data_IF_029077281833
#
_entry.id   IF_029077281833
#
_cell.length_a   1.000
_cell.length_b   1.000
_cell.length_c   1.000
_cell.angle_alpha   90.00
_cell.angle_beta   90.00
_cell.angle_gamma   90.00
#
_symmetry.space_group_name_H-M   'P 1'
#
loop_
_entity.id
_entity.type
_entity.pdbx_description
1 polymer ?
#
# COMPACT_ATOMS: atom_id res chain seq x y z
N UNK A 1 20.83 5.07 -12.84
CA UNK A 1 19.99 4.82 -11.79
C UNK A 1 18.83 5.56 -11.98
N UNK A 2 18.02 5.11 -12.37
CA UNK A 2 16.16 5.12 -11.96
C UNK A 2 15.61 4.91 -11.03
N UNK A 3 15.07 5.38 -9.76
CA UNK A 3 14.81 4.91 -8.50
C UNK A 3 13.18 5.45 -8.34
N UNK A 4 12.78 3.84 -7.74
CA UNK A 4 11.26 4.09 -7.42
C UNK A 4 11.39 3.73 -6.25
N UNK A 5 10.54 4.64 -4.96
CA UNK A 5 10.31 4.18 -3.74
C UNK A 5 8.78 3.60 -3.81
N UNK A 6 8.80 2.39 -2.79
CA UNK A 6 7.72 1.79 -2.51
C UNK A 6 7.22 1.50 -1.37
N UNK A 7 5.78 1.59 -0.76
CA UNK A 7 5.49 1.66 0.45
C UNK A 7 4.41 0.45 0.87
N UNK A 8 4.89 -0.21 1.78
CA UNK A 8 4.17 -1.24 2.38
C UNK A 8 2.70 -1.41 2.42
N UNK A 9 2.29 -2.44 2.04
CA UNK A 9 0.72 -2.48 1.98
C UNK A 9 0.09 -3.53 3.48
N UNK A 10 -1.55 -3.32 3.81
CA UNK A 10 -1.62 -4.02 4.66
C UNK A 10 -1.85 -5.13 3.99
N UNK A 11 -1.41 -6.24 5.62
CA UNK A 11 -1.24 -7.41 5.40
C UNK A 11 0.56 -7.93 5.40
N UNK A 12 1.59 -6.52 5.85
CA UNK A 12 3.04 -6.64 5.59
C UNK A 12 2.72 -6.29 7.46
N UNK A 13 2.30 -6.25 8.01
CA UNK A 13 2.58 -5.40 9.59
C UNK A 13 2.88 -7.02 10.62
N UNK A 14 3.95 -6.84 11.38
CA UNK A 14 4.15 -7.93 12.52
C UNK A 14 5.16 -7.10 13.45
N UNK A 15 4.72 -7.94 14.24
CA UNK A 15 5.30 -6.88 15.77
C UNK A 15 6.48 -7.24 15.67
N UNK A 16 7.15 -6.45 16.08
CA UNK A 16 9.12 -5.31 16.33
C UNK A 16 9.04 -5.37 15.33
N UNK A 17 7.84 -4.84 14.43
CA UNK A 17 8.12 -3.15 13.07
C UNK A 17 8.89 -1.90 12.91
N UNK A 18 9.84 -1.63 12.63
CA UNK A 18 10.06 -0.60 13.11
C UNK A 18 10.94 0.02 14.08
N UNK A 19 10.81 -0.71 14.84
CA UNK A 19 11.79 -0.56 16.30
C UNK A 19 13.17 -0.52 16.01
N UNK A 20 13.71 -1.61 15.63
CA UNK A 20 15.24 -1.31 15.18
C UNK A 20 15.66 -0.29 14.38
N UNK A 21 14.68 0.45 13.31
CA UNK A 21 14.65 1.44 12.58
C UNK A 21 14.90 2.64 13.51
N UNK A 22 14.16 2.81 14.26
CA UNK A 22 13.97 3.75 15.12
C UNK A 22 14.78 3.75 16.03
N UNK A 23 15.66 2.56 16.44
CA UNK A 23 16.94 2.88 17.26
C UNK A 23 18.24 3.11 16.73
N UNK A 24 18.43 3.18 15.39
CA UNK A 24 19.28 3.58 14.49
C UNK A 24 19.05 4.70 13.92
N UNK A 25 18.11 5.46 13.55
CA UNK A 25 18.06 6.87 12.86
C UNK A 25 16.69 7.88 13.96
N UNK A 26 17.24 9.14 13.98
CA UNK A 26 16.99 9.76 15.12
C UNK A 26 15.44 10.32 14.08
N UNK A 27 15.44 10.04 12.73
CA UNK A 27 14.24 11.04 12.22
C UNK A 27 12.88 9.61 12.01
N UNK A 28 13.37 8.23 12.20
CA UNK A 28 12.98 7.35 12.36
C UNK A 28 12.08 7.07 13.56
N UNK A 29 12.93 7.47 14.22
CA UNK A 29 12.14 7.40 15.87
C UNK A 29 11.06 9.11 15.93
N UNK A 30 11.80 10.06 14.87
CA UNK A 30 10.85 10.74 15.40
C UNK A 30 9.42 11.02 14.49
N UNK A 31 9.42 9.76 14.02
CA UNK A 31 8.30 9.78 13.42
C UNK A 31 7.21 8.76 14.08
N UNK A 32 7.91 7.87 14.84
CA UNK A 32 6.75 7.74 15.66
C UNK A 32 6.16 8.17 16.76
N UNK A 33 7.27 8.97 16.90
CA UNK A 33 6.96 9.76 18.04
C UNK A 33 5.98 10.87 18.23
N UNK A 34 6.23 11.23 16.72
CA UNK A 34 4.75 12.03 15.99
C UNK A 34 3.64 11.48 15.81
N UNK A 35 3.72 10.13 15.72
CA UNK A 35 2.42 9.49 15.77
C UNK A 35 1.93 9.20 16.52
N UNK A 36 2.15 8.95 17.58
CA UNK A 36 1.79 8.64 19.15
C UNK A 36 1.35 10.29 19.50
N UNK A 37 1.61 11.06 19.51
CA UNK A 37 1.37 12.24 19.80
C UNK A 37 -0.03 12.73 19.01
N UNK A 38 0.19 12.62 17.70
CA UNK A 38 -1.15 13.17 17.03
C UNK A 38 -2.09 12.20 16.89
N UNK A 39 -2.03 10.91 17.21
CA UNK A 39 -3.16 9.90 17.57
C UNK A 39 -3.38 9.72 18.54
N UNK A 40 -3.26 10.33 19.68
CA UNK A 40 -3.05 9.92 21.22
C UNK A 40 -3.17 8.45 21.78
N UNK A 41 -2.92 8.11 21.29
CA UNK A 41 -2.37 6.50 21.43
C UNK A 41 -1.21 5.86 21.15
N UNK A 42 -0.42 4.92 21.81
CA UNK A 42 0.81 4.59 21.41
C UNK A 42 0.51 3.47 20.39
N UNK A 43 1.17 4.02 18.76
CA UNK A 43 1.30 4.13 17.65
C UNK A 43 2.58 2.76 17.61
N UNK A 44 3.58 3.41 18.40
CA UNK A 44 5.57 2.54 18.56
C UNK A 44 5.02 1.43 19.56
N UNK A 45 3.82 1.37 20.41
CA UNK A 45 3.80 0.32 21.33
C UNK A 45 2.93 -0.79 20.39
N UNK A 46 2.08 -0.39 19.92
CA UNK A 46 1.43 -1.58 19.15
C UNK A 46 2.67 -1.87 17.89
N UNK A 47 2.97 -1.45 17.28
CA UNK A 47 4.14 -1.76 16.26
C UNK A 47 5.23 -2.57 17.26
N UNK A 48 5.51 -2.03 18.19
CA UNK A 48 7.20 -3.19 18.55
C UNK A 48 6.42 -4.49 19.49
N UNK A 49 5.22 -4.00 20.24
CA UNK A 49 5.14 -5.39 21.29
C UNK A 49 3.91 -5.90 20.77
N UNK A 50 2.75 -5.46 19.86
CA UNK A 50 1.50 -5.62 19.88
C UNK A 50 0.60 -5.83 20.51
N UNK A 51 -0.16 -6.31 21.42
CA UNK A 51 -0.50 -7.73 20.85
C UNK A 51 -0.69 -8.06 18.97
N UNK A 52 -0.13 -9.00 18.62
CA UNK A 52 -1.06 -9.48 17.20
C UNK A 52 -2.56 -9.13 16.81
N UNK A 53 -3.09 -9.47 17.81
CA UNK A 53 -4.90 -9.24 17.48
C UNK A 53 -4.94 -7.47 17.16
N UNK A 54 -4.66 -7.08 18.22
CA UNK A 54 -4.59 -5.18 18.03
C UNK A 54 -3.88 -4.77 16.88
N UNK A 55 -2.95 -5.10 16.56
CA UNK A 55 -1.83 -5.14 15.72
C UNK A 55 -2.70 -5.13 13.94
N UNK A 56 -3.63 -6.27 14.27
CA UNK A 56 -4.23 -6.38 12.39
C UNK A 56 -5.61 -6.25 12.60
N UNK A 57 -6.12 -5.22 13.80
CA UNK A 57 -7.14 -4.42 13.79
C UNK A 57 -7.14 -3.43 12.61
N UNK A 58 -7.78 -3.39 11.39
CA UNK A 58 -7.63 -1.99 10.84
C UNK A 58 -7.80 -1.15 11.06
N UNK A 59 -8.31 -0.91 12.10
CA UNK A 59 -7.96 0.75 12.94
C UNK A 59 -6.60 1.17 13.34
N UNK A 60 -5.54 -0.11 13.30
CA UNK A 60 -4.09 0.47 13.92
C UNK A 60 -3.59 0.10 12.98
N UNK A 61 -3.79 -1.48 12.18
CA UNK A 61 -2.86 -2.05 11.21
C UNK A 61 -2.33 -0.35 10.34
N UNK A 62 -3.58 0.23 9.04
CA UNK A 62 -3.06 1.05 8.92
C UNK A 62 -2.38 2.83 9.50
N UNK A 63 -2.62 2.94 10.76
CA UNK A 63 -1.40 4.04 10.98
C UNK A 63 -0.03 3.65 11.07
N UNK A 64 -0.45 2.13 11.77
CA UNK A 64 0.93 1.50 12.07
C UNK A 64 2.31 1.62 10.93
N UNK A 65 1.32 1.25 9.72
CA UNK A 65 2.02 1.11 8.70
C UNK A 65 2.71 2.05 8.01
N UNK A 66 1.64 3.21 7.73
CA UNK A 66 2.25 4.29 7.81
C UNK A 66 3.52 5.33 8.96
N UNK A 67 3.57 4.84 10.01
CA UNK A 67 4.48 5.35 10.27
C UNK A 67 5.30 4.47 10.24
N UNK A 68 5.36 3.55 10.01
CA UNK A 68 6.80 2.62 9.68
C UNK A 68 7.15 2.62 8.46
N UNK A 69 6.13 2.50 7.83
CA UNK A 69 6.94 3.67 5.95
C UNK A 69 7.65 4.77 6.02
N UNK A 70 7.58 5.69 6.71
CA UNK A 70 7.96 6.94 6.55
C UNK A 70 9.07 6.88 7.68
N UNK A 71 9.22 5.86 8.94
CA UNK A 71 10.34 5.62 9.87
C UNK A 71 11.57 5.01 8.69
N UNK A 72 10.94 4.06 7.96
CA UNK A 72 11.83 3.26 6.76
C UNK A 72 12.74 4.26 6.10
N UNK A 73 11.79 5.25 5.08
CA UNK A 73 12.36 6.20 4.53
C UNK A 73 12.83 7.54 5.28
N UNK A 74 12.70 7.70 6.58
CA UNK A 74 13.61 8.67 6.72
C UNK A 74 14.69 8.20 7.38
N UNK A 75 15.21 6.65 8.07
CA UNK A 75 15.74 6.15 8.03
C UNK A 75 17.15 5.38 6.88
N UNK A 76 16.36 5.74 5.58
CA UNK A 76 17.08 5.33 4.51
C UNK A 76 17.80 7.15 3.97
N UNK A 77 17.38 8.05 3.86
CA UNK A 77 17.50 8.96 3.46
C UNK A 77 18.78 9.50 4.64
N UNK A 78 18.99 9.75 6.35
CA UNK A 78 19.90 10.02 7.00
C UNK A 78 21.17 9.04 6.56
N UNK A 79 21.10 8.06 5.78
CA UNK A 79 22.04 7.07 5.26
C UNK A 79 22.91 7.38 3.83
N UNK A 80 22.06 7.92 3.22
CA UNK A 80 22.44 8.35 1.88
C UNK A 80 21.34 9.40 1.14
N UNK A 81 22.09 10.21 0.14
CA UNK A 81 21.18 10.71 -0.85
C UNK A 81 19.88 10.09 -1.07
N UNK A 82 18.28 9.77 -1.63
CA UNK A 82 17.61 9.11 -2.04
C UNK A 82 16.85 10.56 -2.70
N UNK A 83 17.09 10.58 -3.97
CA UNK A 83 16.24 11.28 -5.07
C UNK A 83 15.31 10.37 -6.36
N UNK A 84 14.23 10.09 -5.75
CA UNK A 84 13.10 8.95 -6.43
C UNK A 84 12.57 9.27 -8.00
N UNK A 85 12.56 8.86 -8.84
CA UNK A 85 11.74 9.86 -9.68
C UNK A 85 10.62 9.47 -9.72
N UNK A 86 10.21 8.24 -8.96
CA UNK A 86 8.71 8.05 -8.93
C UNK A 86 8.67 7.33 -7.29
N UNK A 87 7.00 8.11 -6.42
CA UNK A 87 6.91 6.88 -5.60
C UNK A 87 5.79 5.95 -5.69
N UNK A 88 5.40 4.79 -5.18
CA UNK A 88 4.00 4.18 -5.38
C UNK A 88 3.78 3.94 -3.66
N UNK A 89 2.83 3.19 -3.63
CA UNK A 89 2.40 2.81 -2.10
C UNK A 89 1.34 2.39 -2.81
N UNK A 90 1.30 0.65 -1.98
CA UNK A 90 -0.13 0.02 -2.20
C UNK A 90 -1.61 0.03 -1.43
N UNK A 91 -2.53 0.42 -1.57
CA UNK A 91 -3.38 0.61 -0.82
C UNK A 91 -3.03 2.00 0.29
N UNK A 92 -2.87 1.37 1.60
CA UNK A 92 -2.62 2.45 2.41
C UNK A 92 -1.28 2.91 2.18
N UNK A 93 -0.16 2.17 2.00
CA UNK A 93 0.53 2.68 1.69
C UNK A 93 0.88 3.89 0.51
N UNK A 94 0.26 4.30 -0.70
CA UNK A 94 -0.08 5.57 -1.17
C UNK A 94 -0.10 6.60 -0.49
N UNK A 95 -0.41 6.74 0.90
CA UNK A 95 -0.62 7.70 2.16
C UNK A 95 0.72 8.06 2.52
N UNK A 96 1.43 6.75 2.36
CA UNK A 96 3.13 6.99 2.93
C UNK A 96 4.07 7.83 1.70
N UNK A 97 3.79 7.51 0.16
CA UNK A 97 4.28 8.11 -0.54
C UNK A 97 3.94 9.76 -0.60
N UNK A 98 2.39 9.88 -0.02
CA UNK A 98 2.09 11.37 -0.09
C UNK A 98 2.81 11.98 0.33
N UNK A 99 3.11 11.66 1.97
CA UNK A 99 3.93 12.15 2.73
C UNK A 99 5.41 12.49 2.47
N UNK A 100 6.50 11.46 1.75
CA UNK A 100 7.66 11.65 1.14
C UNK A 100 7.48 12.52 -0.05
N UNK A 101 5.93 12.18 -0.76
CA UNK A 101 6.17 13.78 -2.06
C UNK A 101 6.09 14.86 -1.35
N UNK A 102 5.69 15.40 0.06
CA UNK A 102 5.30 16.18 0.52
C UNK A 102 4.06 16.46 0.15
N UNK A 103 3.26 15.78 0.01
CA UNK A 103 1.50 16.43 -0.42
C UNK A 103 1.06 16.50 0.95
N UNK A 104 0.81 15.88 1.94
CA UNK A 104 0.84 16.22 2.93
C UNK A 104 1.77 15.78 4.13
N UNK A 105 1.84 16.67 5.52
CA UNK A 105 2.64 16.26 6.45
C UNK A 105 2.41 15.19 7.10
N UNK A 106 3.13 14.51 8.13
CA UNK A 106 2.97 13.34 8.58
C UNK A 106 1.79 13.32 9.77
N UNK A 107 1.44 14.30 10.11
CA UNK A 107 0.43 14.56 10.96
C UNK A 107 -1.34 14.53 10.62
N UNK A 108 -1.11 14.78 9.14
CA UNK A 108 -2.39 14.87 7.96
C UNK A 108 -2.60 13.69 8.00
N UNK A 109 -1.91 12.92 7.59
CA UNK A 109 -1.73 12.07 6.58
C UNK A 109 -1.76 11.02 7.85
N UNK A 110 -2.00 11.09 8.93
CA UNK A 110 -1.81 9.94 9.81
C UNK A 110 -3.70 10.20 10.88
N UNK A 111 -3.78 11.37 10.74
CA UNK A 111 -4.92 11.98 11.02
C UNK A 111 -6.20 10.99 10.07
N UNK A 112 -5.56 11.14 8.72
CA UNK A 112 -6.57 11.04 7.15
C UNK A 112 -6.99 9.40 7.36
N UNK A 113 -5.43 8.69 7.60
CA UNK A 113 -5.49 7.04 7.59
C UNK A 113 -5.94 6.37 8.90
N UNK A 114 -6.53 7.59 9.75
CA UNK A 114 -7.07 6.73 11.16
C UNK A 114 -8.47 6.88 10.72
N UNK A 115 -9.11 8.13 10.42
CA UNK A 115 -10.30 8.07 9.56
C UNK A 115 -10.43 7.35 8.73
N UNK A 116 -9.92 6.69 7.53
CA UNK A 116 -9.62 5.82 6.83
C UNK A 116 -10.40 4.60 7.92
N UNK A 117 -9.30 4.24 8.70
CA UNK A 117 -9.31 2.66 8.82
C UNK A 117 -10.35 2.97 9.76
N UNK A 118 -11.13 3.69 10.39
CA UNK A 118 -12.66 3.63 11.06
C UNK A 118 -13.75 3.10 10.03
N UNK A 119 -13.42 4.36 9.23
CA UNK A 119 -14.54 3.77 8.15
C UNK A 119 -15.08 2.34 7.34
N UNK A 120 -13.49 2.48 7.28
CA UNK A 120 -13.46 0.92 6.63
C UNK A 120 -13.55 -0.46 7.66
N UNK A 121 -13.19 0.02 9.18
CA UNK A 121 -13.67 -1.10 9.76
C UNK A 121 -15.56 -1.44 10.33
N UNK A 122 -15.59 -0.14 10.19
CA UNK A 122 -17.61 -0.24 10.07
C UNK A 122 -17.87 -0.53 8.64
N UNK A 123 -17.36 -0.36 7.78
CA UNK A 123 -18.05 -0.54 6.70
C UNK A 123 -18.19 -2.35 6.26
N UNK A 124 -19.63 -3.09 6.38
CA UNK A 124 -20.10 -3.98 5.94
C UNK A 124 -19.97 -5.19 6.69
N UNK A 125 -20.62 -5.96 7.59
CA UNK A 125 -20.28 -7.68 7.89
C UNK A 125 -20.91 -8.52 6.39
N UNK A 126 -21.21 -7.94 5.10
CA UNK A 126 -21.95 -9.00 4.92
C UNK A 126 -20.94 -8.70 3.42
N UNK A 127 -19.50 -8.07 3.30
CA UNK A 127 -18.41 -8.17 2.24
C UNK A 127 -17.12 -8.64 2.49
N UNK A 128 -16.27 -8.80 1.82
CA UNK A 128 -15.18 -10.04 1.86
C UNK A 128 -14.31 -9.46 0.92
N UNK A 129 -13.06 -10.06 1.23
CA UNK A 129 -11.81 -10.59 0.29
C UNK A 129 -12.02 -11.93 0.03
N UNK A 130 -11.03 -12.10 -1.52
CA UNK A 130 -10.27 -13.43 -1.56
C UNK A 130 -9.19 -13.11 -2.37
N UNK A 131 -7.85 -13.70 -2.31
CA UNK A 131 -7.04 -13.77 -3.12
C UNK A 131 -7.05 -15.15 -3.94
N UNK A 132 -6.87 -15.04 -4.95
CA UNK A 132 -7.21 -15.77 -6.54
C UNK A 132 -5.65 -16.08 -6.67
N UNK A 133 -4.82 -17.35 -6.71
CA UNK A 133 -3.33 -17.82 -6.57
C UNK A 133 -3.46 -18.80 -8.09
N UNK A 134 -3.12 -18.49 -9.17
CA UNK A 134 -2.78 -18.91 -10.45
C UNK A 134 -2.96 -18.84 -11.25
N UNK A 135 -4.39 -17.81 -11.41
CA UNK A 135 -4.84 -17.23 -12.27
C UNK A 135 -4.41 -15.99 -12.83
N UNK A 136 -4.40 -15.47 -14.06
CA UNK A 136 -4.53 -14.23 -14.40
C UNK A 136 -5.25 -12.90 -14.38
N UNK A 137 -5.34 -11.31 -14.20
CA UNK A 137 -6.33 -11.29 -13.93
C UNK A 137 -7.54 -11.51 -14.98
N UNK A 138 -7.59 -11.62 -16.17
CA UNK A 138 -8.21 -11.69 -17.46
C UNK A 138 -9.64 -12.87 -17.08
N UNK A 139 -8.72 -14.09 -16.37
CA UNK A 139 -9.59 -14.98 -16.35
C UNK A 139 -10.03 -15.04 -15.11
N UNK A 140 -9.66 -14.33 -14.27
CA UNK A 140 -10.62 -13.51 -12.66
C UNK A 140 -11.74 -13.07 -13.00
N UNK A 141 -11.32 -11.86 -14.24
CA UNK A 141 -11.80 -11.14 -14.59
C UNK A 141 -13.45 -11.49 -15.09
N UNK A 142 -13.26 -12.56 -16.10
CA UNK A 142 -14.43 -13.48 -16.86
C UNK A 142 -15.14 -14.22 -15.89
N UNK A 143 -14.48 -15.05 -14.71
CA UNK A 143 -14.89 -15.63 -13.79
C UNK A 143 -15.85 -14.89 -13.05
N UNK A 144 -15.63 -13.82 -12.57
CA UNK A 144 -16.21 -12.64 -11.99
C UNK A 144 -17.04 -12.30 -12.75
N UNK A 145 -17.46 -12.06 -13.97
CA UNK A 145 -18.53 -11.03 -15.05
C UNK A 145 -19.29 -12.17 -14.89
N UNK A 146 -18.96 -13.59 -15.07
CA UNK A 146 -20.04 -14.76 -15.12
C UNK A 146 -21.02 -15.36 -13.89
N UNK A 147 -20.94 -14.65 -12.84
CA UNK A 147 -21.39 -14.71 -11.50
C UNK A 147 -22.11 -14.07 -11.00
N UNK A 148 -21.50 -12.44 -11.32
CA UNK A 148 -22.04 -11.26 -10.15
C UNK A 148 -22.57 -10.26 -11.36
N UNK A 149 -22.62 -9.20 -10.44
CA UNK A 149 -22.76 -8.04 -11.49
C UNK A 149 -21.29 -6.49 -10.91
N UNK A 150 -20.79 -6.10 -11.35
CA UNK A 150 -20.16 -4.94 -11.39
C UNK A 150 -20.10 -4.38 -10.15
N UNK A 151 -21.29 -4.21 -9.34
CA UNK A 151 -21.84 -3.41 -7.92
C UNK A 151 -21.79 -4.81 -7.00
N UNK A 152 -21.49 -6.07 -7.01
CA UNK A 152 -21.65 -6.96 -6.36
C UNK A 152 -20.66 -7.66 -6.10
N UNK A 153 -19.36 -7.62 -7.12
CA UNK A 153 -18.36 -8.63 -6.60
C UNK A 153 -17.46 -7.60 -8.30
N UNK A 154 -15.78 -7.85 -7.47
CA UNK A 154 -15.31 -7.05 -8.41
C UNK A 154 -13.48 -7.43 -8.10
N UNK A 155 -12.61 -7.67 -9.40
CA UNK A 155 -11.21 -7.69 -9.27
C UNK A 155 -10.70 -6.03 -8.36
N UNK A 156 -10.91 -6.66 -7.41
CA UNK A 156 -10.19 -5.68 -6.37
C UNK A 156 -8.38 -5.16 -6.24
N UNK A 157 -7.77 -6.13 -6.53
CA UNK A 157 -6.03 -5.74 -6.68
C UNK A 157 -5.36 -7.22 -7.86
N UNK A 158 -5.12 -6.17 -8.80
CA UNK A 158 -4.13 -6.84 -9.77
C UNK A 158 -2.44 -6.53 -9.41
N UNK A 159 -2.25 -7.97 -8.52
CA UNK A 159 -1.33 -7.56 -7.50
C UNK A 159 0.19 -8.36 -8.08
N UNK A 160 0.25 -9.02 -8.55
CA UNK A 160 1.37 -9.80 -9.81
C UNK A 160 0.23 -10.92 -10.70
N UNK A 161 1.50 -11.24 -11.82
CA UNK A 161 1.40 -12.13 -12.46
C UNK A 161 0.60 -13.39 -11.87
N UNK A 162 -0.83 -13.94 -12.09
CA UNK A 162 -1.39 -14.90 -11.19
C UNK A 162 -1.46 -15.11 -9.81
N UNK A 163 -1.85 -13.38 -9.47
CA UNK A 163 -1.99 -13.35 -7.59
C UNK A 163 -3.27 -12.09 -8.09
N UNK A 164 -4.03 -12.31 -8.05
CA UNK A 164 -5.50 -11.42 -7.85
C UNK A 164 -5.84 -11.27 -6.86
N UNK A 165 -6.39 -10.32 -6.43
CA UNK A 165 -7.65 -10.21 -4.77
C UNK A 165 -8.91 -9.66 -5.51
N UNK A 166 -10.16 -10.61 -5.64
CA UNK A 166 -11.14 -10.31 -5.41
C UNK A 166 -11.68 -9.52 -4.57
N UNK A 167 -13.05 -8.78 -4.11
CA UNK A 167 -13.65 -8.34 -3.51
C UNK A 167 -15.06 -8.02 -3.55
N UNK A 168 -16.04 -8.11 -2.61
CA UNK A 168 -17.50 -7.94 -2.82
C UNK A 168 -18.01 -8.62 -1.80
N UNK A 169 -19.47 -8.70 -2.11
CA UNK A 169 -20.12 -9.34 -0.99
C UNK A 169 -20.22 -11.28 -1.10
N UNK A 170 -20.37 -11.66 0.16
CA UNK A 170 -19.91 -12.84 0.46
C UNK A 170 -20.69 -13.88 -0.55
N UNK A 171 -21.57 -13.84 -0.68
CA UNK A 171 -22.59 -14.57 -1.80
C UNK A 171 -21.61 -14.69 -3.08
N UNK A 172 -21.57 -13.50 -3.77
CA UNK A 172 -21.00 -13.53 -4.58
C UNK A 172 -19.61 -13.97 -4.92
N UNK A 173 -18.99 -13.79 -4.12
CA UNK A 173 -17.76 -14.57 -3.61
C UNK A 173 -17.22 -15.79 -3.91
N UNK A 174 -18.61 -16.60 -2.86
CA UNK A 174 -18.81 -17.72 -3.07
C UNK A 174 -19.43 -18.40 -4.50
N UNK A 175 -19.62 -17.74 -4.91
CA UNK A 175 -20.57 -18.01 -6.23
C UNK A 175 -19.76 -18.10 -7.03
N UNK A 176 -18.79 -17.08 -7.04
CA UNK A 176 -17.47 -16.86 -8.36
C UNK A 176 -15.70 -18.37 -7.67
N UNK A 177 -16.07 -18.80 -6.75
CA UNK A 177 -15.08 -19.69 -6.74
C UNK A 177 -15.07 -20.61 -7.38
N UNK A 178 -16.41 -21.67 -7.36
CA UNK A 178 -16.59 -22.08 -8.39
C UNK A 178 -16.28 -21.87 -9.83
N UNK A 179 -16.73 -20.94 -10.59
CA UNK A 179 -16.15 -20.69 -11.64
C UNK A 179 -14.39 -20.55 -11.79
N UNK A 180 -13.74 -19.70 -10.77
CA UNK A 180 -12.27 -20.08 -10.74
C UNK A 180 -11.47 -21.21 -10.96
N UNK A 181 -12.24 -22.35 -9.88
CA UNK A 181 -11.95 -23.79 -10.18
C UNK A 181 -11.54 -24.16 -10.89
N UNK A 182 -13.32 -24.02 -11.84
CA UNK A 182 -13.04 -24.56 -13.10
C UNK A 182 -12.00 -23.86 -13.95
N UNK A 183 -11.77 -22.61 -14.13
CA UNK A 183 -10.86 -21.42 -14.35
C UNK A 183 -9.11 -22.20 -14.26
N UNK A 184 -9.24 -23.01 -13.24
CA UNK A 184 -7.58 -23.49 -13.25
C UNK A 184 -6.86 -23.01 -11.97
N UNK A 185 -7.68 -21.97 -10.94
CA UNK A 185 -7.25 -21.52 -10.25
C UNK A 185 -6.55 -22.70 -8.80
N UNK A 186 -5.72 -21.93 -8.44
CA UNK A 186 -4.62 -23.28 -7.65
C UNK A 186 -5.20 -23.01 -5.94
N UNK A 187 -5.24 -21.46 -5.65
CA UNK A 187 -5.75 -21.77 -4.41
C UNK A 187 -6.41 -20.21 -4.24
N UNK A 188 -7.94 -20.32 -3.43
CA UNK A 188 -8.43 -19.18 -3.49
C UNK A 188 -8.39 -18.94 -1.57
N UNK A 189 -8.47 -17.75 -1.43
CA UNK A 189 -7.80 -17.39 0.31
C UNK A 189 -8.80 -16.42 0.31
N UNK A 190 -9.31 -16.70 1.44
CA UNK A 190 -10.01 -15.96 2.00
C UNK A 190 -8.81 -14.95 3.06
N UNK A 191 -9.29 -13.49 3.07
CA UNK A 191 -8.50 -12.67 3.82
C UNK A 191 -9.47 -12.33 4.59
N UNK A 192 -8.54 -12.12 5.92
CA UNK A 192 -8.76 -11.96 7.03
C UNK A 192 -9.18 -10.19 7.15
N UNK A 193 -10.16 -9.31 6.54
CA UNK A 193 -10.52 -8.29 6.70
C UNK A 193 -11.77 -7.65 6.76
N UNK A 194 -12.51 -6.83 7.68
CA UNK A 194 -13.69 -6.46 7.88
C UNK A 194 -14.79 -6.27 7.09
N UNK A 195 -14.14 -6.02 5.24
CA UNK A 195 -15.08 -5.60 4.47
C UNK A 195 -14.39 -5.70 3.33
N UNK A 196 -15.71 -5.57 1.63
CA UNK A 196 -15.08 -5.30 0.78
C UNK A 196 -14.36 -4.12 -0.06
N UNK A 197 -13.04 -4.13 0.83
CA UNK A 197 -12.31 -3.27 0.09
C UNK A 197 -11.94 -3.03 -1.39
N UNK A 198 -11.93 -1.59 -1.65
CA UNK A 198 -11.27 -1.60 -3.45
C UNK A 198 -12.53 -2.15 -4.07
N UNK A 199 -13.71 -2.03 -3.42
CA UNK A 199 -15.04 -2.44 -4.63
C UNK A 199 -16.10 -1.23 -4.46
N UNK A 200 -16.95 -1.13 -5.51
CA UNK A 200 -17.88 -0.46 -4.84
C UNK A 200 -18.66 0.17 -3.79
N UNK A 201 -18.75 -1.31 -3.12
CA UNK A 201 -19.47 -1.31 -2.30
C UNK A 201 -18.83 -0.17 -0.63
N UNK A 202 -17.51 -0.02 -0.89
CA UNK A 202 -16.89 0.90 -0.38
C UNK A 202 -17.20 2.76 -0.53
N UNK A 203 -18.13 3.15 -1.72
CA UNK A 203 -18.65 4.09 -2.03
C UNK A 203 -19.51 5.30 -0.84
N UNK A 204 -20.09 4.92 0.45
CA UNK A 204 -20.25 5.30 1.12
C UNK A 204 -18.67 6.29 2.51
N UNK A 205 -18.05 4.90 2.23
CA UNK A 205 -16.48 4.91 2.86
C UNK A 205 -15.98 6.64 2.04
N UNK A 206 -15.85 6.23 0.76
CA UNK A 206 -15.44 6.95 -0.12
C UNK A 206 -15.86 8.77 0.07
N UNK A 207 -17.21 8.56 0.09
CA UNK A 207 -17.54 9.64 0.55
C UNK A 207 -16.90 10.64 1.54
N UNK A 208 -17.47 9.73 2.73
CA UNK A 208 -16.96 10.19 4.12
C UNK A 208 -15.24 10.78 4.13
N UNK A 209 -14.43 9.92 3.59
CA UNK A 209 -13.24 10.02 3.47
C UNK A 209 -13.29 11.35 2.43
N UNK A 210 -13.54 11.61 1.39
CA UNK A 210 -13.27 13.03 1.06
C UNK A 210 -14.19 14.06 1.18
N UNK A 211 -14.96 14.49 2.18
CA UNK A 211 -15.27 15.16 3.35
C UNK A 211 -14.31 15.07 4.18
N UNK A 212 -13.28 14.24 4.67
CA UNK A 212 -12.24 14.64 5.48
C UNK A 212 -10.64 15.46 5.39
N UNK A 213 -10.75 15.06 3.71
CA UNK A 213 -9.69 15.67 2.99
C UNK A 213 -9.97 17.22 2.90
N UNK A 214 -10.76 18.31 3.18
CA UNK A 214 -11.71 19.25 3.26
C UNK A 214 -10.16 19.77 4.49
N UNK A 215 -10.37 19.51 5.48
CA UNK A 215 -9.72 19.78 7.02
C UNK A 215 -8.13 19.69 6.71
N UNK A 216 -7.59 19.20 5.63
CA UNK A 216 -5.92 19.36 5.58
C UNK A 216 -5.37 20.08 4.45
N UNK A 217 -4.46 20.79 4.66
CA UNK A 217 -3.71 21.02 3.87
C UNK A 217 -2.69 20.39 2.54
N UNK A 218 -3.10 20.69 1.17
CA UNK A 218 -2.77 19.90 0.01
C UNK A 218 -1.43 20.66 -1.07
N UNK A 219 -0.51 19.80 -0.77
CA UNK A 219 0.84 20.40 -1.99
C UNK A 219 0.89 19.51 -2.79
N UNK A 220 1.29 20.37 -3.89
CA UNK A 220 1.70 19.56 -5.41
C UNK A 220 2.89 18.38 -4.86
N UNK A 221 3.11 17.51 -5.26
CA UNK A 221 3.59 16.68 -4.72
C UNK A 221 5.33 16.99 -6.25
N UNK A 222 6.58 17.35 -5.12
CA UNK A 222 7.73 17.19 -5.44
C UNK A 222 8.51 15.99 -6.44
N UNK A 223 7.91 14.88 -6.26
CA UNK A 223 8.04 13.72 -7.19
C UNK A 223 7.02 13.16 -7.16
N UNK A 224 6.90 12.46 -8.60
CA UNK A 224 5.84 12.07 -8.81
C UNK A 224 4.82 10.82 -8.38
N UNK A 225 3.92 10.42 -7.90
CA UNK A 225 2.89 9.57 -7.30
C UNK A 225 2.38 8.65 -8.80
N UNK A 226 2.74 7.41 -8.49
CA UNK A 226 2.00 6.52 -9.12
C UNK A 226 0.64 6.18 -8.70
N UNK A 227 -0.26 6.52 -8.96
CA UNK A 227 -1.38 5.87 -8.94
C UNK A 227 -2.61 4.42 -8.44
N UNK A 228 -3.08 4.10 -7.56
CA UNK A 228 -3.26 3.04 -7.21
C UNK A 228 -4.71 2.40 -8.42
N UNK A 229 -5.14 3.70 -8.60
CA UNK A 229 -6.18 3.63 -9.59
C UNK A 229 -6.31 3.56 -10.88
N UNK A 230 -5.15 4.52 -11.46
CA UNK A 230 -5.26 4.52 -12.57
C UNK A 230 -3.61 3.98 -13.30
N UNK A 231 -2.91 3.48 -12.42
CA UNK A 231 -1.46 3.62 -12.79
C UNK A 231 -0.68 4.53 -13.35
N UNK A 232 -1.22 5.96 -13.19
CA UNK A 232 -0.55 7.00 -13.92
C UNK A 232 0.35 7.81 -12.93
N UNK A 233 1.26 8.36 -13.02
CA UNK A 233 2.08 9.61 -12.30
C UNK A 233 1.54 10.59 -12.06
N UNK A 234 0.94 11.28 -11.10
CA UNK A 234 0.64 12.63 -10.66
C UNK A 234 1.22 13.08 -9.85
N UNK A 235 1.21 14.95 -10.18
CA UNK A 235 1.96 15.60 -9.29
C UNK A 235 0.61 16.92 -8.91
N UNK A 236 0.11 17.03 -9.50
CA UNK A 236 -1.19 18.37 -9.05
C UNK A 236 -1.82 17.60 -7.56
N UNK A 237 -2.20 18.49 -6.52
CA UNK A 237 -2.48 18.14 -5.67
C UNK A 237 -4.18 17.77 -5.35
N UNK A 238 -4.75 18.45 -6.49
CA UNK A 238 -6.26 18.32 -6.57
C UNK A 238 -6.65 17.02 -7.31
N UNK A 239 -6.01 16.65 -7.82
CA UNK A 239 -5.76 15.36 -8.58
C UNK A 239 -5.13 13.83 -8.05
N UNK A 240 -4.35 14.30 -6.98
CA UNK A 240 -4.18 13.20 -6.24
C UNK A 240 -5.19 13.17 -4.91
N UNK A 241 -5.41 14.15 -4.88
CA UNK A 241 -6.71 14.64 -3.96
C UNK A 241 -8.13 13.23 -4.26
N UNK A 242 -8.54 13.40 -5.29
CA UNK A 242 -9.67 13.19 -6.28
C UNK A 242 -9.18 11.73 -6.46
N UNK A 243 -8.12 11.02 -6.98
CA UNK A 243 -7.69 9.81 -6.79
C UNK A 243 -7.48 8.89 -5.99
N UNK A 244 -7.24 9.50 -4.87
CA UNK A 244 -7.05 8.79 -3.33
C UNK A 244 -8.45 8.73 -2.67
N UNK A 245 -9.33 9.71 -3.00
CA UNK A 245 -11.13 9.78 -2.57
C UNK A 245 -11.81 8.01 -3.43
N UNK A 246 -11.48 8.12 -4.81
CA UNK A 246 -11.65 7.18 -5.48
C UNK A 246 -11.00 5.54 -4.85
N UNK A 247 -10.08 5.29 -4.39
CA UNK A 247 -8.72 4.63 -4.43
C UNK A 247 -9.64 3.60 -3.93
N UNK A 248 -10.69 3.79 -2.38
CA UNK A 248 -10.85 2.44 -1.59
C UNK A 248 -12.37 1.57 -2.05
N UNK A 249 -12.46 2.59 -3.22
CA UNK A 249 -13.67 1.67 -3.94
C UNK A 249 -13.28 1.58 -5.15
N UNK A 250 -12.23 1.32 -5.81
CA UNK A 250 -11.83 1.23 -7.11
C UNK A 250 -10.44 0.07 -6.55
N UNK A 251 -10.09 -0.74 -7.76
CA UNK A 251 -8.95 -1.94 -8.24
C UNK A 251 -7.92 -1.05 -7.69
N UNK A 252 -6.91 -1.72 -7.28
CA UNK A 252 -5.28 -1.38 -6.85
C UNK A 252 -4.68 -2.26 -8.29
N UNK A 253 -4.40 -1.35 -9.24
CA UNK A 253 -3.44 -1.46 -10.70
C UNK A 253 -2.14 -1.73 -10.58
N UNK A 254 -2.08 -2.56 -9.43
CA UNK A 254 -0.04 -2.35 -9.21
C UNK A 254 0.75 -2.91 -10.05
N UNK A 255 0.15 -4.10 -11.07
CA UNK A 255 0.64 -4.69 -12.03
C UNK A 255 1.40 -3.68 -13.22
N UNK A 256 0.63 -3.07 -13.47
CA UNK A 256 -0.10 -1.59 -14.56
C UNK A 256 0.59 -0.70 -13.56
N UNK A 257 0.86 0.12 -12.63
CA UNK A 257 1.71 0.53 -11.80
C UNK A 257 3.47 0.34 -12.03
N UNK A 258 3.50 -0.63 -11.66
CA UNK A 258 4.84 -1.77 -11.48
C UNK A 258 5.70 -1.27 -12.86
N UNK A 259 4.99 -1.74 -14.03
CA UNK A 259 4.84 -1.83 -15.32
C UNK A 259 5.24 0.06 -15.97
N UNK A 260 4.15 0.35 -15.32
CA UNK A 260 4.61 1.89 -15.93
C UNK A 260 5.86 2.43 -15.06
N UNK A 261 6.56 2.56 -14.46
CA UNK A 261 7.37 2.79 -13.63
C UNK A 261 8.48 2.06 -14.39
N UNK A 262 8.53 1.07 -14.88
CA UNK A 262 9.60 0.66 -15.53
C UNK A 262 9.92 0.91 -17.11
N UNK A 263 8.68 0.86 -17.73
CA UNK A 263 8.50 1.88 -19.06
C UNK A 263 9.23 3.21 -19.36
N UNK A 264 8.49 3.91 -17.89
CA UNK A 264 9.48 5.25 -17.53
C UNK A 264 10.65 5.37 -17.01
N UNK A 265 11.65 4.11 -17.34
CA UNK A 265 13.03 3.90 -17.54
C UNK A 265 13.06 3.65 -15.83
N UNK A 266 12.67 3.32 -14.87
CA UNK A 266 13.20 2.63 -13.72
C UNK A 266 13.39 1.10 -13.79
N UNK A 267 14.98 1.48 -13.05
CA UNK A 267 15.67 0.10 -12.93
C UNK A 267 16.17 -0.37 -11.50
N UNK A 268 15.50 0.27 -10.53
CA UNK A 268 15.44 -0.06 -9.30
C UNK A 268 14.48 0.41 -8.53
N UNK A 269 14.13 -0.87 -7.57
CA UNK A 269 12.76 -0.35 -6.51
C UNK A 269 12.94 -0.57 -5.35
N UNK A 270 13.09 0.54 -4.25
CA UNK A 270 13.13 0.08 -2.67
C UNK A 270 11.99 0.07 -1.75
N UNK A 271 11.84 -0.97 -1.84
CA UNK A 271 10.17 -1.51 -0.66
C UNK A 271 10.95 -0.43 0.54
N UNK A 272 10.09 0.69 1.22
CA UNK A 272 10.17 1.09 3.06
C UNK A 272 9.06 0.96 3.70
N UNK A 273 8.97 -0.12 4.44
CA UNK A 273 7.88 -0.46 5.49
C UNK A 273 8.09 -1.66 6.46
N UNK A 274 7.47 -2.26 5.98
CA UNK A 274 7.51 -3.42 7.13
C UNK A 274 7.40 -4.78 6.78
N UNK A 275 7.87 -4.86 5.55
CA UNK A 275 7.92 -6.66 4.77
C UNK A 275 8.78 -6.03 3.67
N UNK A 276 8.60 -7.09 2.22
CA UNK A 276 9.13 -7.24 1.58
C UNK A 276 7.87 -7.78 0.80
N UNK A 277 6.72 -7.88 0.37
CA UNK A 277 6.01 -7.85 -0.04
C UNK A 277 5.39 -7.11 -1.66
N UNK A 278 5.84 -5.74 -1.72
CA UNK A 278 5.83 -5.07 -3.13
C UNK A 278 7.16 -5.33 -3.56
N UNK A 279 8.32 -5.76 -3.06
CA UNK A 279 9.23 -6.22 -3.53
C UNK A 279 9.48 -7.83 -4.39
N UNK A 280 8.97 -8.72 -3.90
CA UNK A 280 8.11 -10.15 -3.87
C UNK A 280 7.07 -10.06 -4.96
N UNK A 281 6.39 -8.80 -5.09
CA UNK A 281 5.35 -8.97 -6.41
C UNK A 281 5.91 -8.40 -7.59
N UNK A 282 7.43 -7.19 -7.05
CA UNK A 282 7.99 -6.36 -8.32
C UNK A 282 9.17 -7.72 -8.88
N UNK A 283 9.52 -8.97 -8.13
CA UNK A 283 10.33 -9.59 -8.77
C UNK A 283 9.64 -10.55 -10.05
N UNK A 284 8.16 -10.54 -10.21
CA UNK A 284 7.14 -11.36 -11.02
C UNK A 284 6.95 -10.50 -11.57
N UNK A 285 6.49 -9.56 -11.74
CA UNK A 285 6.18 -8.10 -13.11
C UNK A 285 7.53 -8.31 -13.60
N UNK A 286 8.56 -7.61 -12.98
CA UNK A 286 9.77 -7.25 -13.34
C UNK A 286 10.76 -7.71 -12.85
N UNK A 287 11.45 -8.83 -13.39
CA UNK A 287 12.73 -10.03 -12.89
C UNK A 287 14.10 -9.05 -13.01
N UNK A 288 13.92 -8.20 -13.99
CA UNK A 288 14.92 -7.41 -14.32
C UNK A 288 15.58 -6.16 -13.10
N UNK A 289 14.26 -5.54 -12.94
CA UNK A 289 15.03 -4.36 -11.64
C UNK A 289 15.76 -4.64 -10.46
N UNK A 290 16.09 -4.02 -10.31
CA UNK A 290 16.84 -4.43 -8.93
C UNK A 290 16.13 -3.86 -7.75
N UNK A 291 16.21 -4.85 -6.41
CA UNK A 291 15.40 -4.89 -5.64
C UNK A 291 15.62 -4.30 -4.32
N UNK A 292 15.42 -3.43 -3.45
CA UNK A 292 15.74 -3.17 -1.95
C UNK A 292 14.47 -2.95 -0.94
N UNK A 293 14.90 -3.72 0.45
CA UNK A 293 13.66 -2.80 1.30
C UNK A 293 14.64 -2.38 2.57
N UNK A 294 13.93 -1.53 3.14
CA UNK A 294 14.24 -1.31 4.62
C UNK A 294 13.39 -1.69 5.65
N UNK A 295 13.40 -2.43 6.04
CA UNK A 295 12.55 -2.71 7.53
C UNK A 295 13.16 -3.01 8.84
N UNK A 296 15.30 -3.20 8.58
CA UNK A 296 15.64 -3.81 9.61
C UNK A 296 16.67 -2.86 9.33
N UNK A 297 18.21 -3.47 10.24
CA UNK A 297 19.88 -2.86 9.80
C UNK A 297 20.23 -3.21 8.57
N UNK A 298 19.65 -4.42 8.45
CA UNK A 298 20.31 -5.56 7.65
C UNK A 298 20.35 -4.96 5.99
N UNK A 299 18.40 -5.13 5.92
CA UNK A 299 17.97 -4.21 4.77
C UNK A 299 18.36 -2.98 4.29
N UNK A 300 18.57 -1.92 5.67
CA UNK A 300 18.65 -0.46 5.59
C UNK A 300 20.25 -0.64 5.04
N UNK A 301 21.02 -1.45 5.56
CA UNK A 301 22.51 -1.21 5.20
C UNK A 301 22.74 -2.09 3.38
N UNK A 302 22.34 -3.08 3.38
CA UNK A 302 21.77 -3.26 2.04
C UNK A 302 21.79 -2.65 0.95
N UNK A 303 20.04 -2.12 1.50
CA UNK A 303 19.72 -0.83 0.55
C UNK A 303 20.68 0.54 0.20
N UNK A 304 21.37 0.90 1.42
CA UNK A 304 22.01 2.37 1.18
C UNK A 304 23.35 1.72 0.59
N UNK A 305 23.76 0.68 0.40
CA UNK A 305 25.12 -0.11 -0.45
C UNK A 305 24.37 0.19 -2.30
N UNK A 306 23.12 -0.52 -2.17
CA UNK A 306 22.61 -0.62 -3.70
C UNK A 306 22.80 0.36 -4.24
N UNK A 307 21.82 1.55 -3.46
CA UNK A 307 22.08 2.88 -4.39
C UNK A 307 23.40 3.95 -4.17
N UNK A 308 24.53 3.08 -3.38
CA UNK A 308 26.11 4.05 -3.53
C UNK A 308 26.65 3.35 -5.10
N UNK A 309 26.59 2.29 -4.58
CA UNK A 309 27.41 1.69 -5.86
C UNK A 309 26.74 2.17 -7.18
N UNK A 310 25.41 2.39 -7.53
CA UNK A 310 24.93 2.57 -8.80
C UNK A 310 25.32 4.33 -9.15
N UNK A 311 25.13 5.03 -7.47
CA UNK A 311 25.72 6.51 -8.15
C UNK A 311 27.47 6.52 -8.70
N UNK A 312 28.41 5.68 -8.24
CA UNK A 312 29.28 5.86 -8.67
C UNK A 312 29.11 4.60 -10.49
N UNK A 313 28.39 4.64 -10.97
CA UNK A 313 28.43 4.12 -12.34
C UNK A 313 27.70 5.27 -13.61
N UNK A 314 26.97 5.86 -12.85
CA UNK A 314 26.19 6.94 -13.79
C UNK A 314 27.45 7.83 -14.03
#
# INVERSE_FOLDING_TARGET
>A
MTLALLFSPQGSQAPGMGRELASLSDGARAAFEEADATLGWSVSAICWDGPTERLNDTRQTQPCLLTTSVAAYRALAERTPVEPSFLAGHSVGEYAALVVAGVLDLAAALRLVQRRADLMAVADGEGGMAAVIGLEREAVQAAVDAVARPTELVVANDNAPGQVVISGRRDALAAAEGAMRVAGARRILPLSVSGAFHSPLMGPVAKELAAAFDDEEWHDARVAIVSNVTAEPVTDAGRIRALLAEQVCSPVEWVAAVRRMVSDGVDTMVECGAGTALVGMVRRIAPDVATGSVLDRATLEASTALLAAEAVSA
#
